data_IF_134234859276
#
_entry.id   IF_134234859276
#
_cell.length_a   1.000
_cell.length_b   1.000
_cell.length_c   1.000
_cell.angle_alpha   90.00
_cell.angle_beta   90.00
_cell.angle_gamma   90.00
#
_symmetry.space_group_name_H-M   'P 1'
#
loop_
_entity.id
_entity.type
_entity.pdbx_description
1 polymer ?
#
# COMPACT_ATOMS: atom_id res chain seq x y z
N UNK A 1 6.87 8.31 -35.58
CA UNK A 1 5.34 8.49 -35.50
C UNK A 1 4.90 10.11 -35.88
N UNK A 2 3.80 10.29 -36.53
CA UNK A 2 3.73 12.03 -36.70
C UNK A 2 2.90 12.38 -36.04
N UNK A 3 3.35 14.05 -35.56
CA UNK A 3 2.62 14.49 -34.47
C UNK A 3 0.85 14.90 -34.16
N UNK A 4 0.42 14.42 -32.83
CA UNK A 4 -0.80 14.52 -32.96
C UNK A 4 -1.61 15.01 -31.81
N UNK A 5 -0.94 16.53 -31.59
CA UNK A 5 -1.08 17.33 -31.28
C UNK A 5 -2.42 17.43 -29.68
N UNK A 6 -3.15 17.11 -30.97
CA UNK A 6 -4.90 17.04 -30.46
C UNK A 6 -4.52 15.90 -29.07
N UNK A 7 -4.26 14.74 -29.95
CA UNK A 7 -4.00 14.02 -28.54
C UNK A 7 -2.94 13.99 -27.30
N UNK A 8 -2.32 14.72 -27.64
CA UNK A 8 -1.63 14.76 -26.61
C UNK A 8 -2.06 15.67 -25.54
N UNK A 9 -3.14 16.91 -25.83
CA UNK A 9 -3.81 17.77 -25.43
C UNK A 9 -4.71 16.76 -24.79
N UNK A 10 -5.50 16.03 -25.02
CA UNK A 10 -6.52 15.02 -24.66
C UNK A 10 -6.24 14.38 -23.48
N UNK A 11 -5.27 13.60 -23.94
CA UNK A 11 -4.26 12.53 -23.27
C UNK A 11 -4.18 13.39 -21.70
N UNK A 12 -3.71 14.54 -22.01
CA UNK A 12 -3.54 15.24 -20.63
C UNK A 12 -4.78 15.87 -19.93
N UNK A 13 -5.45 16.16 -20.34
CA UNK A 13 -6.79 16.59 -19.99
C UNK A 13 -7.39 15.37 -19.10
N UNK A 14 -7.15 14.04 -19.94
CA UNK A 14 -8.02 12.98 -19.32
C UNK A 14 -7.35 12.52 -18.41
N UNK A 15 -5.83 12.40 -17.93
CA UNK A 15 -4.82 12.74 -16.77
C UNK A 15 -5.20 13.32 -15.80
N UNK A 16 -5.48 14.69 -16.07
CA UNK A 16 -5.81 16.01 -15.08
C UNK A 16 -7.49 15.11 -14.58
N UNK A 17 -8.21 14.89 -15.45
CA UNK A 17 -9.42 14.76 -14.76
C UNK A 17 -10.01 13.35 -13.91
N UNK A 18 -9.11 12.32 -14.39
CA UNK A 18 -9.19 11.15 -13.72
C UNK A 18 -8.53 11.49 -12.25
N UNK A 19 -6.82 11.92 -12.43
CA UNK A 19 -6.22 11.93 -11.46
C UNK A 19 -6.81 12.62 -10.13
N UNK A 20 -7.16 13.73 -10.49
CA UNK A 20 -7.84 14.72 -9.76
C UNK A 20 -9.11 13.96 -9.02
N UNK A 21 -9.70 13.17 -9.93
CA UNK A 21 -11.03 12.29 -8.63
C UNK A 21 -10.06 11.05 -7.86
N UNK A 22 -9.25 10.80 -8.27
CA UNK A 22 -8.20 10.21 -7.11
C UNK A 22 -8.06 10.52 -6.46
N UNK A 23 -6.99 12.18 -6.44
CA UNK A 23 -6.16 12.72 -5.60
C UNK A 23 -7.33 13.23 -4.27
N UNK A 24 -8.79 13.69 -4.68
CA UNK A 24 -9.62 13.70 -4.23
C UNK A 24 -10.32 12.66 -3.40
N UNK A 25 -10.81 11.77 -3.45
CA UNK A 25 -10.78 10.41 -2.99
C UNK A 25 -9.24 9.89 -1.89
N UNK A 26 -8.69 10.25 -2.20
CA UNK A 26 -7.13 9.58 -1.42
C UNK A 26 -7.19 10.84 0.12
N UNK A 27 -7.16 11.85 -0.35
CA UNK A 27 -7.07 13.06 0.10
C UNK A 27 -8.67 12.61 1.06
N UNK A 28 -9.78 12.23 0.93
CA UNK A 28 -10.74 12.09 2.15
C UNK A 28 -10.49 11.27 3.16
N UNK A 29 -9.90 10.14 2.36
CA UNK A 29 -9.65 8.72 2.74
C UNK A 29 -8.31 9.19 4.35
N UNK A 30 -7.34 10.18 3.85
CA UNK A 30 -6.62 10.93 5.24
C UNK A 30 -7.41 11.78 5.64
N UNK A 31 -7.99 12.47 5.54
CA UNK A 31 -8.78 13.61 6.64
C UNK A 31 -9.25 12.43 7.41
N UNK A 32 -10.50 11.59 7.05
CA UNK A 32 -10.87 10.39 8.08
C UNK A 32 -10.26 9.86 8.58
N UNK A 33 -9.37 9.74 8.14
CA UNK A 33 -7.75 9.20 8.96
C UNK A 33 -7.83 7.68 8.77
N UNK A 34 -6.81 6.60 9.04
CA UNK A 34 -6.68 5.55 8.34
C UNK A 34 -7.20 4.37 9.33
N UNK A 35 -7.42 4.96 10.20
CA UNK A 35 -8.23 4.15 11.48
C UNK A 35 -9.73 3.86 11.06
N UNK A 36 -10.21 4.82 10.71
CA UNK A 36 -11.59 5.17 10.27
C UNK A 36 -11.92 4.67 9.63
N UNK A 37 -11.00 4.82 8.37
CA UNK A 37 -11.07 3.83 7.09
C UNK A 37 -11.51 2.35 7.43
N UNK A 38 -10.13 2.24 8.03
CA UNK A 38 -10.15 0.58 8.52
C UNK A 38 -11.44 0.45 8.57
N UNK A 39 -12.03 0.63 10.04
CA UNK A 39 -13.04 0.36 10.30
C UNK A 39 -14.24 0.49 9.32
N UNK A 40 -14.21 1.44 8.25
CA UNK A 40 -15.57 1.36 6.90
C UNK A 40 -15.25 0.53 6.45
N UNK A 41 -13.83 -0.28 5.65
CA UNK A 41 -13.34 -1.07 4.93
C UNK A 41 -13.98 -2.65 5.95
N UNK A 42 -13.50 -2.46 7.18
CA UNK A 42 -14.03 -3.83 8.39
C UNK A 42 -15.43 -3.82 7.82
N UNK A 43 -16.38 -3.11 8.35
CA UNK A 43 -18.38 -3.12 8.32
C UNK A 43 -18.08 -3.21 6.52
N UNK A 44 -17.67 -3.15 5.52
CA UNK A 44 -17.65 -3.75 3.89
C UNK A 44 -17.48 -5.29 3.44
N UNK A 45 -16.72 -5.82 4.57
CA UNK A 45 -16.16 -6.97 4.15
C UNK A 45 -14.87 -7.28 4.19
N UNK A 46 -14.07 -6.28 3.55
CA UNK A 46 -12.89 -5.74 2.69
C UNK A 46 -11.70 -6.58 3.35
N UNK A 47 -11.29 -7.43 2.79
CA UNK A 47 -9.98 -8.23 3.67
C UNK A 47 -8.54 -7.63 4.03
N UNK A 48 -8.14 -7.49 5.15
CA UNK A 48 -6.98 -7.17 6.01
C UNK A 48 -7.65 -5.07 5.97
N UNK A 49 -8.50 -5.09 6.34
CA UNK A 49 -9.26 -3.94 6.33
C UNK A 49 -8.28 -2.04 6.63
N UNK A 50 -7.46 -2.72 7.48
CA UNK A 50 -6.32 -1.43 8.01
C UNK A 50 -5.12 -1.50 6.66
N UNK A 51 -4.70 -2.21 6.31
CA UNK A 51 -4.11 -2.52 4.98
C UNK A 51 -4.58 -2.05 3.56
N UNK A 52 -5.63 -2.64 3.20
CA UNK A 52 -6.22 -1.99 2.35
C UNK A 52 -6.93 -0.52 2.45
N UNK A 53 -7.11 0.23 3.62
CA UNK A 53 -7.36 1.66 3.87
C UNK A 53 -6.07 2.41 3.90
N UNK A 54 -4.87 1.87 4.27
CA UNK A 54 -3.73 2.21 3.67
C UNK A 54 -3.10 2.41 2.29
N UNK A 55 -3.41 1.41 1.83
CA UNK A 55 -3.38 0.98 0.54
C UNK A 55 -4.38 1.82 -0.55
N UNK A 56 -5.05 2.02 -0.74
CA UNK A 56 -6.41 3.02 -1.27
C UNK A 56 -6.05 4.80 -1.10
N UNK A 57 -5.94 4.97 0.46
CA UNK A 57 -5.25 6.24 0.60
C UNK A 57 -4.15 7.18 0.18
N UNK A 58 -3.07 6.21 -0.05
CA UNK A 58 -2.01 6.40 -0.82
C UNK A 58 -1.91 6.13 -2.22
N UNK A 59 -2.14 5.03 -2.56
CA UNK A 59 -2.53 4.63 -4.29
C UNK A 59 -3.38 5.63 -4.88
N UNK A 60 -4.14 6.06 -3.78
CA UNK A 60 -5.46 6.76 -4.99
C UNK A 60 -4.51 8.37 -4.87
N UNK A 61 -4.29 8.81 -3.58
CA UNK A 61 -3.90 9.91 -3.71
C UNK A 61 -2.20 10.27 -4.13
N UNK A 62 -1.25 9.58 -4.27
CA UNK A 62 0.06 9.42 -4.80
C UNK A 62 -0.12 8.79 -6.15
N UNK A 63 -0.98 7.68 -6.94
CA UNK A 63 -1.55 7.29 -8.13
C UNK A 63 -1.55 8.78 -8.22
N UNK A 64 -2.92 9.10 -7.86
CA UNK A 64 -3.68 10.51 -8.95
C UNK A 64 -2.33 10.94 -9.03
N UNK A 65 -2.15 11.28 -8.54
CA UNK A 65 -0.59 12.72 -8.63
C UNK A 65 0.31 12.26 -9.87
N UNK A 66 0.68 11.12 -9.80
CA UNK A 66 2.06 10.37 -10.68
C UNK A 66 0.85 10.27 -12.13
N UNK A 67 -0.05 10.07 -11.95
CA UNK A 67 -0.92 9.86 -13.24
C UNK A 67 -0.89 11.27 -13.92
N UNK A 68 -1.33 12.49 -12.86
CA UNK A 68 -1.14 14.12 -13.85
C UNK A 68 -0.36 13.95 -14.60
N UNK A 69 1.16 13.60 -13.58
CA UNK A 69 2.61 13.71 -14.26
C UNK A 69 3.08 13.35 -15.51
N UNK A 70 2.17 12.45 -15.24
CA UNK A 70 2.62 11.24 -16.32
C UNK A 70 4.06 10.44 -15.97
N UNK A 71 3.77 10.36 -14.57
CA UNK A 71 5.32 9.32 -13.78
C UNK A 71 4.82 7.60 -13.91
N UNK A 72 5.75 6.53 -14.45
CA UNK A 72 5.33 5.63 -14.89
C UNK A 72 4.35 4.78 -15.08
N UNK A 73 3.86 5.36 -15.85
CA UNK A 73 2.09 5.87 -16.10
C UNK A 73 1.82 3.98 -16.18
N UNK A 74 2.39 3.06 -16.91
CA UNK A 74 2.28 1.37 -16.71
C UNK A 74 1.67 0.93 -15.31
N UNK A 75 3.13 1.48 -14.51
CA UNK A 75 2.60 0.78 -12.76
C UNK A 75 1.70 1.55 -12.56
N UNK A 76 1.81 3.36 -12.61
CA UNK A 76 0.71 3.89 -11.86
C UNK A 76 -0.71 3.59 -12.59
N UNK A 77 -0.86 3.65 -13.28
CA UNK A 77 -3.11 3.15 -13.86
C UNK A 77 -2.84 1.58 -13.60
N UNK A 78 -1.60 0.39 -13.40
CA UNK A 78 -2.32 -0.66 -13.02
C UNK A 78 -2.42 -0.54 -11.71
N UNK A 79 -1.50 0.37 -10.59
CA UNK A 79 -2.19 0.41 -9.04
C UNK A 79 -3.66 0.77 -9.02
N UNK A 80 -3.91 2.11 -9.73
CA UNK A 80 -5.29 2.66 -9.55
C UNK A 80 -6.20 1.65 -10.32
N UNK A 81 -5.79 0.90 -11.25
CA UNK A 81 -6.83 -0.25 -11.25
C UNK A 81 -7.50 -1.18 -10.12
N UNK A 82 -6.46 -1.75 -9.67
CA UNK A 82 -6.23 -2.80 -9.26
C UNK A 82 -7.08 -1.97 -7.35
N UNK A 83 -7.12 -0.67 -7.14
CA UNK A 83 -7.66 -0.14 -6.01
C UNK A 83 -9.32 -0.03 -6.58
N UNK A 84 -9.38 0.44 -8.02
CA UNK A 84 -11.06 0.11 -8.17
C UNK A 84 -11.44 -1.11 -8.57
N UNK A 85 -10.65 -2.39 -9.11
CA UNK A 85 -10.94 -3.47 -9.35
C UNK A 85 -11.68 -3.95 -7.46
N UNK A 86 -10.73 -3.76 -6.41
CA UNK A 86 -11.23 -3.80 -4.99
C UNK A 86 -12.67 -3.12 -4.44
N UNK A 87 -12.62 -1.88 -5.09
CA UNK A 87 -13.92 -0.92 -4.17
C UNK A 87 -14.70 -1.55 -5.21
N UNK A 88 -14.47 -1.90 -6.46
CA UNK A 88 -15.86 -2.59 -7.26
C UNK A 88 -16.54 -3.67 -6.35
N UNK A 89 -15.51 -5.13 -6.43
CA UNK A 89 -15.45 -6.34 -5.51
C UNK A 89 -16.56 -6.30 -4.36
N UNK A 90 -15.68 -5.22 -3.29
CA UNK A 90 -16.38 -5.60 -2.13
C UNK A 90 -17.49 -4.72 -1.59
N UNK A 91 -17.59 -2.91 -1.90
CA UNK A 91 -17.88 -2.84 -1.81
C UNK A 91 -19.12 -2.26 -3.03
N UNK A 92 -19.26 -2.90 -4.09
CA UNK A 92 -20.18 -2.15 -5.14
C UNK A 92 -21.06 -3.14 -6.31
N UNK A 93 -20.48 -4.50 -5.71
CA UNK A 93 -20.78 -5.22 -6.56
C UNK A 93 -21.96 -5.75 -6.68
N UNK A 94 -22.47 -5.70 -5.46
CA UNK A 94 -23.83 -5.78 -5.76
C UNK A 94 -24.86 -4.37 -6.03
N UNK A 95 -24.18 -3.19 -6.13
CA UNK A 95 -24.90 -2.25 -6.44
C UNK A 95 -25.94 -1.85 -7.86
N UNK A 96 -26.25 -1.11 -8.03
CA UNK A 96 -26.82 -0.92 -9.28
C UNK A 96 -25.90 -0.21 -10.11
N UNK A 97 -26.04 0.44 -11.47
CA UNK A 97 -25.22 1.35 -11.66
C UNK A 97 -25.04 2.44 -11.16
N UNK A 98 -26.08 3.18 -11.27
CA UNK A 98 -26.25 4.44 -10.96
C UNK A 98 -26.24 4.91 -9.59
N UNK A 99 -25.79 6.20 -9.17
CA UNK A 99 -25.18 6.78 -8.14
C UNK A 99 -26.31 7.46 -7.80
N UNK A 100 -26.99 8.16 -8.71
CA UNK A 100 -28.21 8.17 -8.13
C UNK A 100 -28.97 7.71 -9.46
N UNK A 101 -30.78 7.00 -8.45
CA UNK A 101 -31.39 6.76 -8.96
C UNK A 101 -33.25 7.17 -8.17
N UNK A 102 -33.99 7.41 -8.88
CA UNK A 102 -34.85 8.10 -8.68
C UNK A 102 -34.98 9.45 -7.81
N UNK A 103 -34.44 9.85 -7.76
CA UNK A 103 -33.92 11.13 -6.48
C UNK A 103 -33.53 10.85 -5.09
N UNK A 104 -32.64 9.77 -4.73
CA UNK A 104 -32.09 8.82 -4.27
C UNK A 104 -30.31 8.84 -4.50
N UNK A 105 -29.75 9.51 -3.60
CA UNK A 105 -28.36 8.80 -3.68
C UNK A 105 -27.94 7.26 -2.83
N UNK A 106 -27.88 6.86 -4.19
CA UNK A 106 -27.23 5.17 -3.88
C UNK A 106 -25.45 4.80 -4.17
N UNK A 107 -25.27 3.82 -3.54
CA UNK A 107 -23.56 3.51 -4.04
C UNK A 107 -23.75 2.73 -5.54
N UNK A 108 -23.63 3.37 -6.38
CA UNK A 108 -23.50 3.39 -7.99
C UNK A 108 -22.13 2.87 -8.04
N UNK A 109 -21.75 2.10 -9.08
CA UNK A 109 -20.39 1.21 -9.70
C UNK A 109 -19.98 2.08 -10.73
N UNK A 110 -20.44 2.74 -11.30
CA UNK A 110 -20.53 3.81 -12.14
C UNK A 110 -19.05 4.29 -12.21
N UNK A 111 -18.63 5.07 -11.18
CA UNK A 111 -17.56 5.73 -10.92
C UNK A 111 -16.41 5.04 -11.25
N UNK A 112 -16.54 4.14 -9.92
CA UNK A 112 -15.44 3.23 -9.47
C UNK A 112 -15.34 2.34 -11.34
N UNK A 113 -16.26 2.02 -12.38
CA UNK A 113 -15.85 1.22 -13.57
C UNK A 113 -15.62 2.52 -14.55
N UNK A 114 -15.83 3.26 -14.33
CA UNK A 114 -15.02 4.46 -15.80
C UNK A 114 -13.96 4.89 -14.83
N UNK A 115 -13.21 5.22 -13.17
CA UNK A 115 -11.86 5.11 -13.24
C UNK A 115 -10.87 3.98 -13.45
N UNK A 116 -11.70 3.28 -12.76
CA UNK A 116 -10.82 1.63 -13.29
C UNK A 116 -10.70 1.29 -14.73
N UNK A 117 -11.44 1.59 -15.94
CA UNK A 117 -11.09 1.48 -16.87
C UNK A 117 -10.10 2.60 -17.64
N UNK A 118 -9.98 3.78 -17.34
CA UNK A 118 -9.55 4.52 -17.17
C UNK A 118 -8.39 4.48 -17.31
N UNK A 119 -7.87 3.58 -15.99
CA UNK A 119 -6.40 3.42 -15.42
C UNK A 119 -6.11 2.89 -16.27
N UNK A 120 -6.77 1.57 -16.46
CA UNK A 120 -5.92 0.59 -17.32
C UNK A 120 -5.72 0.76 -18.71
N UNK A 121 -6.61 2.35 -19.13
CA UNK A 121 -6.47 2.83 -20.77
C UNK A 121 -4.68 3.33 -20.78
N UNK A 122 -4.78 4.12 -19.38
CA UNK A 122 -3.51 4.58 -19.47
C UNK A 122 -2.46 3.75 -19.06
N UNK A 123 -2.36 2.80 -18.46
CA UNK A 123 -1.69 1.69 -18.29
C UNK A 123 -1.05 1.23 -19.55
N UNK A 124 -2.25 0.90 -20.63
CA UNK A 124 -1.75 0.18 -21.99
C UNK A 124 -1.21 1.27 -22.65
N UNK A 125 -0.46 2.67 -22.40
CA UNK A 125 -0.08 3.48 -23.10
C UNK A 125 -0.65 4.89 -23.67
N UNK A 126 -1.98 4.64 -23.27
CA UNK A 126 -2.99 6.17 -23.36
C UNK A 126 -2.64 7.56 -23.29
N UNK A 127 -1.37 7.64 -22.62
CA UNK A 127 -0.82 8.94 -21.52
C UNK A 127 -0.67 10.20 -23.15
N UNK A 128 -0.48 10.18 -23.92
CA UNK A 128 0.23 10.67 -24.83
C UNK A 128 1.77 11.01 -24.58
N UNK A 129 1.92 12.11 -25.35
CA UNK A 129 4.00 12.06 -25.48
C UNK A 129 4.30 12.87 -24.49
N UNK A 130 3.43 14.27 -24.04
CA UNK A 130 3.60 15.31 -22.82
C UNK A 130 3.58 14.47 -21.73
N UNK A 131 4.36 13.35 -21.40
CA UNK A 131 4.10 12.65 -19.75
C UNK A 131 5.89 13.23 -19.68
N UNK A 132 6.18 13.01 -18.13
CA UNK A 132 7.33 13.65 -17.09
C UNK A 132 8.55 11.97 -17.87
N UNK A 133 7.95 10.67 -17.85
CA UNK A 133 8.30 9.75 -18.21
C UNK A 133 9.70 9.83 -19.60
N UNK A 134 8.59 10.60 -20.56
CA UNK A 134 9.27 11.02 -21.92
C UNK A 134 10.20 11.98 -21.69
N UNK A 135 9.91 12.76 -20.80
CA UNK A 135 10.62 14.02 -20.74
C UNK A 135 12.40 13.64 -19.79
N UNK A 136 12.02 13.21 -19.14
CA UNK A 136 13.51 12.26 -18.32
C UNK A 136 14.09 10.93 -18.96
N UNK A 137 13.49 10.30 -20.22
CA UNK A 137 13.83 9.86 -20.95
C UNK A 137 14.56 10.60 -22.11
N UNK A 138 14.17 11.41 -22.64
CA UNK A 138 14.88 12.40 -23.56
C UNK A 138 15.43 13.25 -22.86
N UNK A 139 16.02 13.40 -21.68
CA UNK A 139 16.43 14.12 -21.27
C UNK A 139 18.26 12.87 -21.30
N UNK A 140 17.93 11.85 -20.15
CA UNK A 140 19.15 10.64 -20.24
C UNK A 140 19.56 10.60 -21.82
N UNK A 141 19.08 10.28 -23.02
CA UNK A 141 19.36 10.00 -24.14
C UNK A 141 20.24 11.16 -25.07
N UNK A 142 19.66 12.21 -24.61
CA UNK A 142 20.89 13.86 -24.68
C UNK A 142 21.85 13.66 -23.96
N UNK A 143 22.66 12.64 -22.69
CA UNK A 143 23.92 12.79 -21.61
C UNK A 143 24.80 11.25 -21.88
N UNK A 144 24.93 11.27 -23.54
CA UNK A 144 25.89 10.14 -23.60
C UNK A 144 26.93 10.05 -23.33
N UNK A 145 27.38 11.15 -22.51
CA UNK A 145 28.78 11.22 -21.74
C UNK A 145 28.78 10.35 -20.88
N UNK A 146 27.86 10.33 -19.95
CA UNK A 146 27.49 9.06 -18.80
C UNK A 146 27.52 8.10 -18.96
N UNK A 147 26.83 7.80 -19.94
CA UNK A 147 26.19 6.31 -20.36
C UNK A 147 27.61 5.40 -21.06
N UNK A 148 28.56 6.37 -21.43
CA UNK A 148 30.12 5.50 -22.44
C UNK A 148 31.09 5.60 -20.79
N UNK A 149 30.77 6.45 -19.72
CA UNK A 149 31.94 6.24 -18.99
C UNK A 149 31.54 5.32 -18.16
N UNK A 150 30.34 4.91 -17.63
CA UNK A 150 29.59 3.86 -17.28
C UNK A 150 30.12 2.42 -17.98
N UNK A 151 29.57 2.48 -19.32
CA UNK A 151 29.64 1.18 -20.28
C UNK A 151 31.39 1.08 -20.24
N UNK A 152 32.36 2.22 -19.89
CA UNK A 152 34.14 2.09 -20.35
C UNK A 152 34.41 1.67 -19.04
N UNK A 153 33.63 1.57 -17.56
CA UNK A 153 34.15 1.39 -16.25
C UNK A 153 33.97 0.12 -16.02
N UNK A 154 32.28 -0.57 -16.63
CA UNK A 154 32.27 -1.71 -16.43
C UNK A 154 32.86 -2.42 -17.11
N UNK A 155 33.46 -2.25 -18.43
CA UNK A 155 34.52 -3.25 -19.28
C UNK A 155 35.76 -3.24 -18.84
N UNK A 156 36.07 -2.04 -17.93
CA UNK A 156 37.22 -2.16 -17.38
C UNK A 156 37.28 -3.20 -16.05
N UNK A 157 35.85 -3.12 -15.20
CA UNK A 157 35.77 -4.37 -14.21
C UNK A 157 35.65 -5.34 -14.38
N UNK A 158 35.30 -6.06 -15.71
CA UNK A 158 35.26 -7.34 -16.60
C UNK A 158 36.54 -7.92 -17.02
N UNK A 159 37.26 -6.69 -17.59
CA UNK A 159 39.47 -7.15 -17.77
C UNK A 159 39.61 -7.21 -16.51
N UNK A 160 39.63 -6.27 -15.15
CA UNK A 160 40.50 -6.34 -14.24
C UNK A 160 39.70 -7.60 -13.30
N UNK A 161 38.20 -8.53 -13.67
CA UNK A 161 38.36 -9.50 -13.44
C UNK A 161 38.68 -11.06 -13.95
N UNK A 162 39.31 -10.33 -15.87
CA UNK A 162 39.83 -11.72 -16.36
C UNK A 162 41.18 -11.97 -16.09
N UNK A 163 41.67 -10.72 -15.96
CA UNK A 163 43.27 -10.98 -15.58
C UNK A 163 43.40 -11.31 -13.85
N UNK A 164 43.04 -11.35 -13.11
CA UNK A 164 42.83 -11.95 -11.78
C UNK A 164 42.59 -13.57 -11.61
N UNK A 165 44.03 -14.45 -11.42
CA UNK A 165 43.57 -15.34 -11.51
C UNK A 165 42.88 -16.32 -10.34
N UNK A 166 41.47 -17.04 -10.27
CA UNK A 166 40.93 -17.68 -9.48
C UNK A 166 41.89 -17.83 -8.01
N UNK A 167 41.40 -16.97 -7.10
CA UNK A 167 42.52 -17.71 -5.92
C UNK A 167 41.61 -19.31 -5.72
N UNK A 168 41.86 -20.46 -5.75
CA UNK A 168 41.08 -21.31 -5.52
C UNK A 168 42.17 -20.93 -3.69
N UNK A 169 40.52 -20.92 -3.10
CA UNK A 169 40.87 -21.63 -1.38
C UNK A 169 40.72 -22.49 -1.12
N UNK A 170 42.34 -22.30 -0.86
CA UNK A 170 42.83 -23.67 -0.53
C UNK A 170 42.66 -24.18 0.90
N UNK A 171 42.03 -25.49 1.01
CA UNK A 171 41.08 -26.29 1.68
C UNK A 171 42.82 -26.19 2.61
N UNK A 172 42.93 -26.10 4.01
CA UNK A 172 44.04 -26.47 4.92
C UNK A 172 43.70 -28.02 5.26
N UNK A 173 44.20 -28.94 4.97
CA UNK A 173 44.67 -30.22 5.88
C UNK A 173 46.21 -30.90 6.13
N UNK A 174 46.24 -31.48 7.14
CA UNK A 174 47.89 -31.19 7.63
C UNK A 174 48.82 -32.48 7.50
N UNK A 175 50.09 -31.97 6.96
CA UNK A 175 51.21 -32.63 6.96
C UNK A 175 51.69 -33.53 8.07
N UNK A 176 51.80 -34.68 8.20
CA UNK A 176 52.00 -35.61 9.40
C UNK A 176 53.72 -36.41 8.92
N UNK A 177 54.67 -36.46 9.80
CA UNK A 177 55.56 -36.79 9.98
C UNK A 177 56.57 -36.61 9.30
N UNK A 178 57.93 -36.42 9.97
CA UNK A 178 58.81 -36.87 9.61
C UNK A 178 59.66 -37.45 11.12
N UNK A 179 60.65 -38.27 10.75
CA UNK A 179 60.99 -39.26 12.00
C UNK A 179 62.44 -39.15 12.61
N UNK A 180 63.12 -39.80 13.50
CA UNK A 180 63.32 -39.02 14.69
C UNK A 180 64.91 -39.05 15.32
N UNK A 181 65.60 -38.55 16.30
CA UNK A 181 66.59 -38.80 17.22
C UNK A 181 65.82 -38.73 18.68
N UNK A 182 67.33 -39.55 19.33
CA UNK A 182 66.11 -40.08 20.38
C UNK A 182 66.91 -39.73 22.14
N UNK A 183 66.53 -40.07 23.15
CA UNK A 183 65.55 -39.42 24.26
C UNK A 183 66.59 -38.75 25.64
N UNK A 184 65.56 -38.17 26.55
CA UNK A 184 66.04 -38.22 27.95
C UNK A 184 64.69 -37.56 28.54
N UNK A 185 63.69 -37.25 29.48
CA UNK A 185 63.49 -38.42 30.48
C UNK A 185 61.92 -38.56 30.89
N UNK A 186 61.65 -39.04 31.72
CA UNK A 186 60.02 -38.92 32.23
C UNK A 186 59.68 -38.27 33.44
N UNK A 187 58.55 -38.02 33.47
CA UNK A 187 57.70 -37.28 34.06
C UNK A 187 57.57 -36.78 35.67
N UNK A 188 56.84 -35.86 36.66
CA UNK A 188 55.46 -36.53 36.26
C UNK A 188 54.19 -35.30 36.40
N UNK A 189 53.50 -35.13 36.19
CA UNK A 189 51.54 -34.61 36.40
C UNK A 189 51.00 -34.56 37.39
N UNK A 190 50.53 -33.40 37.49
CA UNK A 190 49.49 -32.79 38.93
C UNK A 190 48.99 -31.51 38.42
N UNK A 191 47.38 -31.53 38.41
CA UNK A 191 46.10 -31.27 38.97
C UNK A 191 45.57 -30.85 38.66
N UNK A 192 44.18 -31.10 38.26
CA UNK A 192 42.90 -30.12 38.49
C UNK A 192 42.19 -30.16 39.69
N UNK A 193 41.79 -29.53 40.64
CA UNK A 193 40.26 -29.46 41.01
C UNK A 193 39.63 -28.27 40.87
N UNK A 194 38.33 -28.30 40.57
CA UNK A 194 36.97 -27.95 40.69
C UNK A 194 36.56 -26.96 41.64
N UNK A 195 35.35 -26.66 41.63
CA UNK A 195 34.10 -25.47 42.92
C UNK A 195 34.73 -24.52 43.88
N UNK A 196 33.31 -23.77 43.10
CA UNK A 196 32.11 -23.77 43.45
C UNK A 196 31.21 -22.82 43.50
N UNK A 197 30.08 -22.63 43.46
CA UNK A 197 28.98 -21.87 44.35
C UNK A 197 27.76 -20.71 43.43
N UNK A 198 26.65 -21.17 43.26
CA UNK A 198 25.52 -20.65 43.29
C UNK A 198 25.16 -19.91 44.75
N UNK A 199 24.56 -18.62 43.93
CA UNK A 199 23.46 -18.10 45.03
C UNK A 199 22.72 -17.25 44.44
N UNK A 200 21.56 -16.73 45.21
CA UNK A 200 20.25 -17.09 45.02
C UNK A 200 19.54 -15.39 45.05
N UNK A 201 18.51 -14.89 44.22
CA UNK A 201 17.67 -13.76 44.46
C UNK A 201 17.22 -13.05 46.18
N UNK A 202 16.22 -12.47 45.96
CA UNK A 202 15.74 -11.88 44.87
C UNK A 202 14.26 -10.19 45.68
N UNK A 203 13.31 -9.76 44.79
CA UNK A 203 12.27 -9.07 45.07
C UNK A 203 12.17 -7.76 45.00
N UNK A 204 11.52 -6.88 44.45
CA UNK A 204 10.27 -6.57 44.79
C UNK A 204 9.29 -5.81 43.48
N UNK A 205 7.85 -6.42 43.32
CA UNK A 205 6.32 -6.08 44.14
C UNK A 205 6.21 -4.84 44.37
N UNK A 206 5.35 -3.87 43.64
CA UNK A 206 4.73 -2.59 43.53
C UNK A 206 3.16 -3.36 43.32
N UNK A 207 2.66 -2.69 44.15
CA UNK A 207 1.06 -3.24 44.63
C UNK A 207 -0.05 -2.22 44.48
N UNK A 208 -0.62 -2.11 43.27
CA UNK A 208 -2.76 -1.21 43.73
C UNK A 208 -3.31 -2.19 43.20
N UNK A 209 -3.92 -2.55 44.11
CA UNK A 209 -5.43 -3.20 44.62
C UNK A 209 -6.67 -1.25 45.01
N UNK A 210 -7.85 -1.32 43.94
CA UNK A 210 -9.11 -1.16 44.90
C UNK A 210 -9.93 -0.78 43.51
N UNK A 211 -10.83 -2.20 42.85
CA UNK A 211 -11.80 -1.86 42.28
C UNK A 211 -13.11 -2.02 43.31
N UNK A 212 -14.10 -0.43 43.04
CA UNK A 212 -15.16 -0.25 44.09
C UNK A 212 -15.98 -0.27 43.27
N UNK A 213 -17.16 -0.84 43.13
CA UNK A 213 -18.60 -0.66 42.08
C UNK A 213 -19.22 0.42 43.03
N UNK A 214 -20.26 1.21 41.56
CA UNK A 214 -21.28 1.93 42.10
C UNK A 214 -22.12 2.30 41.06
N UNK A 215 -23.75 2.77 40.99
CA UNK A 215 -24.41 1.51 39.58
C UNK A 215 -25.26 2.44 38.96
N UNK A 216 -26.00 1.66 37.64
CA UNK A 216 -26.09 1.93 36.81
C UNK A 216 -27.42 2.91 37.08
N UNK A 217 -28.03 4.40 36.38
CA UNK A 217 -29.12 4.54 36.44
C UNK A 217 -29.82 3.82 35.60
N UNK A 218 -31.13 3.32 35.64
CA UNK A 218 -32.47 2.98 35.00
C UNK A 218 -32.84 3.88 33.96
N UNK A 219 -33.10 2.89 32.81
CA UNK A 219 -33.92 3.60 31.42
C UNK A 219 -35.22 4.53 31.78
N UNK A 220 -35.27 6.04 31.49
CA UNK A 220 -36.50 6.96 31.28
C UNK A 220 -37.37 6.06 30.10
N UNK A 221 -38.75 6.02 30.71
CA UNK A 221 -40.02 5.21 30.09
C UNK A 221 -40.34 6.74 28.98
N UNK A 222 -40.30 6.49 27.65
CA UNK A 222 -40.82 7.55 27.19
C UNK A 222 -42.18 6.93 26.27
N UNK A 223 -42.77 7.68 26.69
CA UNK A 223 -44.16 7.80 26.45
C UNK A 223 -44.51 8.08 25.07
N UNK A 224 -44.76 6.93 24.39
CA UNK A 224 -45.26 7.14 22.78
C UNK A 224 -46.51 7.33 22.79
N UNK A 225 -46.81 8.50 21.98
CA UNK A 225 -47.98 8.44 21.27
C UNK A 225 -49.34 9.14 21.68
N UNK A 226 -50.13 9.84 21.07
CA UNK A 226 -51.30 10.23 20.00
C UNK A 226 -51.42 11.88 19.92
N UNK A 227 -51.64 12.56 18.37
CA UNK A 227 -52.68 12.93 18.49
C UNK A 227 -54.05 12.35 17.68
N UNK A 228 -54.81 12.07 18.35
CA UNK A 228 -56.14 12.17 18.09
C UNK A 228 -56.65 12.25 16.57
N UNK A 229 -57.21 11.36 15.41
CA UNK A 229 -58.48 11.51 15.03
C UNK A 229 -58.66 12.86 13.50
N UNK A 230 -58.75 11.87 12.45
CA UNK A 230 -59.25 12.51 11.19
C UNK A 230 -60.82 12.51 11.49
N UNK A 231 -61.41 13.93 10.92
CA UNK A 231 -62.40 14.44 10.43
C UNK A 231 -62.65 14.35 9.48
N UNK A 232 -63.32 13.39 8.28
CA UNK A 232 -63.87 13.32 7.10
C UNK A 232 -64.62 14.38 7.32
N UNK A 233 -65.40 15.19 5.97
CA UNK A 233 -66.79 16.11 5.98
C UNK A 233 -66.64 15.69 4.53
N UNK A 234 -66.91 14.83 3.91
CA UNK A 234 -67.89 14.67 2.74
C UNK A 234 -69.33 15.06 2.92
N UNK A 235 -69.73 16.59 1.67
CA UNK A 235 -70.76 16.28 1.49
C UNK A 235 -71.01 18.04 1.16
N UNK A 236 -71.15 17.57 -0.60
CA UNK A 236 -72.13 18.59 -1.26
C UNK A 236 -71.88 18.17 -2.83
N UNK A 237 -72.47 17.19 -3.35
CA UNK A 237 -73.45 17.21 -4.57
C UNK A 237 -73.17 18.29 -6.11
N UNK A 238 -72.72 17.40 -6.79
CA UNK A 238 -73.65 18.33 -8.09
C UNK A 238 -74.91 17.25 -8.39
N UNK A 239 -75.76 18.23 -9.10
CA UNK A 239 -76.81 17.88 -10.08
C UNK A 239 -77.95 19.29 -9.78
N UNK A 240 -77.82 20.04 -11.22
CA UNK A 240 -78.87 20.81 -11.99
C UNK A 240 -78.56 21.42 -12.48
#
# INVERSE_FOLDING_TARGET
>A
MRPRPLYDVVAVLARLGVGLVFIAHGWQKIEAGITATGRSFDDLGVPLPTAAAVYAAFAELLGGAALIAGLALPVTGLLLFADMAGAFVFVHAGEGVFMVDGGKVENGYELVLVLGVSSLLFAAGAGGRLTLDQWIAAKRLNRPDLDEEDAASFVKSLREAETKPVRKHRAKRPAKNAPPDEPAGPPPVTEVPDDDLLVAGPRKAGRRRSRRAQPKPQPETQTQTQPTETASLDDKNGST
#
